data_IF_021067582446
#
_entry.id   IF_021067582446
#
_cell.length_a   1.000
_cell.length_b   1.000
_cell.length_c   1.000
_cell.angle_alpha   90.00
_cell.angle_beta   90.00
_cell.angle_gamma   90.00
#
_symmetry.space_group_name_H-M   'P 1'
#
loop_
_entity.id
_entity.type
_entity.pdbx_description
1 polymer ?
#
# COMPACT_ATOMS: atom_id res chain seq x y z
N UNK A 1 -13.46 -19.10 19.89
CA UNK A 1 -12.57 -18.52 19.06
C UNK A 1 -12.13 -18.95 17.98
N UNK A 2 -11.80 -19.21 17.17
CA UNK A 2 -11.35 -20.24 16.00
C UNK A 2 -10.13 -19.31 15.69
N UNK A 3 -8.85 -19.82 16.32
CA UNK A 3 -7.32 -19.71 15.98
C UNK A 3 -7.28 -20.11 14.65
N UNK A 4 -7.76 -19.47 13.32
CA UNK A 4 -7.23 -19.29 12.14
C UNK A 4 -6.43 -18.55 11.88
N UNK A 5 -5.25 -18.66 11.70
CA UNK A 5 -4.29 -17.48 11.26
C UNK A 5 -5.00 -17.11 9.82
N UNK A 6 -5.48 -16.22 9.41
CA UNK A 6 -5.96 -15.29 8.54
C UNK A 6 -4.65 -14.77 7.36
N UNK A 7 -4.41 -15.58 6.02
CA UNK A 7 -3.60 -15.26 5.17
C UNK A 7 -3.39 -13.91 4.67
N UNK A 8 -1.91 -13.57 4.80
CA UNK A 8 -1.69 -11.68 4.40
C UNK A 8 -2.66 -11.95 3.41
N UNK A 9 -2.92 -10.15 2.83
CA UNK A 9 -3.19 -10.30 1.39
C UNK A 9 -1.71 -9.44 1.33
N UNK A 10 -2.04 -9.72 -0.29
CA UNK A 10 -0.83 -9.10 -1.13
C UNK A 10 -1.38 -7.94 -2.35
N UNK A 11 -0.49 -7.48 -2.45
CA UNK A 11 -0.82 -6.38 -3.43
C UNK A 11 0.28 -5.76 -4.18
N UNK A 12 0.21 -5.29 -5.58
CA UNK A 12 1.34 -4.63 -6.08
C UNK A 12 0.86 -3.39 -6.21
N UNK A 13 1.22 -2.09 -5.52
CA UNK A 13 0.81 -0.67 -6.03
C UNK A 13 1.27 -0.03 -7.48
N UNK A 14 0.82 -0.24 -8.28
CA UNK A 14 1.49 0.65 -9.67
C UNK A 14 2.16 1.82 -9.97
N UNK A 15 2.05 2.64 -8.86
CA UNK A 15 2.33 4.15 -8.43
C UNK A 15 2.04 4.76 -7.11
N UNK A 16 2.93 5.35 -7.04
CA UNK A 16 2.61 6.31 -5.68
C UNK A 16 1.35 7.10 -5.45
N UNK A 17 0.55 7.27 -6.83
CA UNK A 17 -0.95 7.96 -6.18
C UNK A 17 -1.61 6.88 -5.94
N UNK A 18 -1.38 5.38 -6.65
CA UNK A 18 -2.39 4.51 -6.23
C UNK A 18 -2.06 3.67 -4.65
N UNK A 19 -0.31 3.84 -4.49
CA UNK A 19 -0.35 3.86 -2.95
C UNK A 19 -1.05 4.57 -1.86
N UNK A 20 -1.06 6.32 -2.21
CA UNK A 20 -1.70 7.46 -1.51
C UNK A 20 -3.23 7.17 -1.61
N UNK A 21 -4.00 6.60 -2.94
CA UNK A 21 -5.49 6.15 -2.49
C UNK A 21 -5.93 4.77 -1.59
N UNK A 22 -4.68 4.02 -1.77
CA UNK A 22 -4.85 3.33 -0.62
C UNK A 22 -4.87 3.40 0.62
N UNK A 23 -4.34 4.70 1.13
CA UNK A 23 -3.95 5.33 2.74
C UNK A 23 -4.98 6.13 2.27
N UNK A 24 -5.97 6.66 1.66
CA UNK A 24 -7.09 7.15 1.71
C UNK A 24 -8.30 6.26 1.86
N UNK A 25 -8.27 5.05 1.42
CA UNK A 25 -9.41 3.97 1.72
C UNK A 25 -9.29 3.03 2.50
N UNK A 26 -7.86 2.91 3.32
CA UNK A 26 -7.92 2.23 4.35
C UNK A 26 -8.25 3.11 5.54
N UNK A 27 -8.33 4.55 5.66
CA UNK A 27 -8.84 5.56 6.51
C UNK A 27 -10.46 5.14 7.05
N UNK A 28 -11.15 4.50 5.71
CA UNK A 28 -12.43 4.29 5.86
C UNK A 28 -12.52 2.97 6.69
N UNK A 29 -11.75 2.09 7.28
CA UNK A 29 -11.86 1.00 7.97
C UNK A 29 -11.58 1.39 9.61
N UNK A 30 -10.88 2.68 9.82
CA UNK A 30 -10.60 3.25 10.81
C UNK A 30 -11.74 4.20 11.75
N UNK A 31 -12.11 3.38 13.15
CA UNK A 31 -12.80 4.33 14.16
C UNK A 31 -12.44 4.69 14.93
N UNK A 32 -11.17 4.62 15.02
CA UNK A 32 -10.36 5.57 16.57
C UNK A 32 -9.81 4.42 17.04
N UNK A 33 -8.68 4.53 17.65
CA UNK A 33 -7.89 2.95 18.59
C UNK A 33 -7.02 2.36 17.67
N UNK A 34 -6.98 2.36 16.04
CA UNK A 34 -6.07 1.28 15.63
C UNK A 34 -4.76 1.93 15.12
N UNK A 35 -4.00 1.01 15.17
CA UNK A 35 -2.77 0.67 15.09
C UNK A 35 -2.25 0.13 13.76
N UNK A 36 -1.55 1.20 12.89
CA UNK A 36 -1.29 0.62 11.81
C UNK A 36 0.33 0.54 11.48
N UNK A 37 0.96 -0.73 11.59
CA UNK A 37 2.07 -0.80 11.48
C UNK A 37 3.24 -1.23 10.00
N UNK A 38 3.60 -0.16 10.29
CA UNK A 38 4.49 0.21 8.82
C UNK A 38 5.85 -0.52 8.65
N UNK A 39 6.02 -1.37 7.99
CA UNK A 39 7.81 -1.77 7.85
C UNK A 39 8.10 -2.16 6.33
N UNK A 40 9.61 -1.43 6.12
CA UNK A 40 9.78 -2.07 4.60
C UNK A 40 11.50 -0.16 4.62
N UNK A 41 12.37 -0.69 3.69
CA UNK A 41 13.54 0.03 3.51
C UNK A 41 13.13 1.92 3.48
N UNK A 42 14.23 1.84 3.67
CA UNK A 42 14.34 3.80 3.34
C UNK A 42 13.61 3.93 1.82
N UNK A 43 12.96 4.94 1.69
CA UNK A 43 12.31 4.80 0.21
C UNK A 43 11.00 4.27 0.16
N UNK A 44 10.62 3.01 0.72
CA UNK A 44 9.45 2.70 0.52
C UNK A 44 8.55 2.75 0.08
N UNK A 45 7.69 3.94 0.74
CA UNK A 45 6.65 4.91 0.82
C UNK A 45 6.08 4.96 1.97
N UNK A 46 6.13 3.97 2.89
CA UNK A 46 5.84 4.50 4.28
C UNK A 46 4.98 5.84 4.87
N UNK A 47 5.75 6.72 4.22
CA UNK A 47 5.61 7.88 4.70
C UNK A 47 4.20 8.13 3.37
N UNK A 48 4.40 8.09 2.66
CA UNK A 48 3.39 8.31 1.85
C UNK A 48 1.99 7.37 1.74
N UNK A 49 2.03 6.20 2.05
CA UNK A 49 1.21 6.06 2.47
C UNK A 49 0.33 6.71 3.64
N UNK A 50 1.15 7.15 4.91
CA UNK A 50 0.38 7.79 5.90
C UNK A 50 -0.34 9.03 5.80
N UNK A 51 0.10 9.55 4.60
CA UNK A 51 0.01 11.36 4.11
C UNK A 51 -1.74 10.74 3.17
N UNK A 52 -1.60 9.17 2.44
CA UNK A 52 -3.11 8.96 2.37
C UNK A 52 -4.15 8.59 3.24
N UNK A 53 -3.79 8.15 3.94
CA UNK A 53 -4.22 7.79 5.69
C UNK A 53 -5.06 9.04 5.91
N UNK A 54 -4.05 9.92 6.09
CA UNK A 54 -4.22 11.14 7.01
C UNK A 54 -5.16 11.81 6.21
N UNK A 55 -5.31 12.15 4.68
CA UNK A 55 -6.21 12.99 3.64
C UNK A 55 -7.46 12.04 3.96
N UNK A 56 -7.75 10.52 3.68
CA UNK A 56 -8.75 9.97 3.92
C UNK A 56 -9.65 10.14 5.27
N UNK A 57 -8.63 10.42 6.67
CA UNK A 57 -9.72 10.88 7.25
C UNK A 57 -9.49 12.19 7.81
N UNK A 58 -9.81 13.26 6.54
CA UNK A 58 -9.88 14.66 6.56
C UNK A 58 -8.85 15.60 6.98
N UNK A 59 -8.14 14.65 7.60
CA UNK A 59 -6.44 16.20 7.75
C UNK A 59 -5.68 16.21 6.52
N UNK A 60 -5.13 17.37 6.59
CA UNK A 60 -4.50 18.11 5.48
C UNK A 60 -3.62 17.10 5.00
N UNK A 61 -3.57 16.73 4.01
CA UNK A 61 -2.23 15.73 3.60
C UNK A 61 -0.48 16.75 3.61
N UNK A 62 -0.74 18.01 3.26
CA UNK A 62 0.35 19.04 3.17
C UNK A 62 0.75 19.16 4.23
N UNK A 63 0.43 18.78 5.75
CA UNK A 63 1.03 18.71 6.51
C UNK A 63 2.05 17.61 7.04
N UNK A 64 1.39 16.72 6.29
CA UNK A 64 2.25 15.49 6.62
C UNK A 64 3.55 15.34 5.99
N UNK A 65 4.54 15.23 7.13
CA UNK A 65 5.81 14.92 7.08
C UNK A 65 6.53 13.66 7.81
N UNK A 66 7.39 13.00 7.10
CA UNK A 66 8.33 11.82 7.98
C UNK A 66 8.52 12.49 9.19
N UNK A 67 8.24 11.78 10.57
CA UNK A 67 8.72 12.56 11.84
C UNK A 67 10.28 11.94 12.42
N UNK A 68 11.16 11.67 11.35
CA UNK A 68 12.26 11.14 11.75
C UNK A 68 13.07 11.80 13.17
N UNK A 69 13.29 13.06 12.94
CA UNK A 69 13.91 14.31 14.32
C UNK A 69 12.57 14.40 15.04
N UNK A 70 11.16 14.49 15.00
CA UNK A 70 10.67 14.79 16.21
C UNK A 70 9.99 13.55 17.19
N UNK A 71 10.87 12.30 16.15
CA UNK A 71 9.87 11.69 16.55
C UNK A 71 8.23 10.73 16.37
N UNK A 72 7.32 11.89 17.05
CA UNK A 72 5.77 11.68 16.52
C UNK A 72 5.42 12.65 16.04
N UNK A 73 4.89 12.71 15.39
CA UNK A 73 4.08 13.94 15.04
C UNK A 73 1.85 13.52 15.50
N UNK A 74 1.64 14.30 15.63
CA UNK A 74 -0.22 14.48 15.42
C UNK A 74 -0.52 15.60 14.90
N UNK A 75 -1.59 14.85 13.89
CA UNK A 75 -2.26 15.99 12.54
C UNK A 75 -3.74 15.68 13.02
N UNK A 76 -4.12 17.19 13.49
CA UNK A 76 -5.86 17.10 13.27
C UNK A 76 -6.61 17.79 12.55
N UNK A 77 -7.96 17.67 12.63
CA UNK A 77 -9.02 19.08 12.20
C UNK A 77 -9.43 17.67 11.11
N UNK A 78 -9.40 16.38 10.75
CA UNK A 78 -9.74 15.87 10.36
C UNK A 78 -11.21 15.14 11.04
N UNK A 79 -11.57 13.98 10.69
CA UNK A 79 -12.77 13.34 11.22
C UNK A 79 -11.93 12.34 12.55
N UNK A 80 -10.64 11.59 12.19
CA UNK A 80 -9.89 11.37 13.55
C UNK A 80 -8.64 11.84 13.50
N UNK A 81 -7.91 12.00 14.71
CA UNK A 81 -6.39 12.42 14.64
C UNK A 81 -5.64 11.49 14.06
N UNK A 82 -4.63 11.90 13.59
CA UNK A 82 -3.33 10.88 13.09
C UNK A 82 -2.29 10.95 13.94
N UNK A 83 -1.88 10.28 15.00
CA UNK A 83 -0.49 9.61 15.38
C UNK A 83 0.53 9.25 14.69
N UNK A 84 1.20 10.20 14.11
CA UNK A 84 3.09 9.19 12.93
C UNK A 84 3.78 9.04 13.93
N UNK A 85 4.13 7.79 14.04
CA UNK A 85 5.64 7.42 14.86
C UNK A 85 6.24 7.29 14.04
N UNK A 86 7.84 7.53 13.77
CA UNK A 86 9.07 7.01 13.31
C UNK A 86 9.74 5.85 14.30
N UNK A 87 9.77 4.84 14.41
CA UNK A 87 10.69 4.12 15.34
C UNK A 87 11.90 4.03 14.88
N UNK A 88 12.80 4.37 13.76
CA UNK A 88 14.07 4.18 13.16
C UNK A 88 14.63 4.23 14.24
N UNK A 89 15.03 4.95 15.42
CA UNK A 89 15.56 5.60 15.76
C UNK A 89 15.64 5.03 17.66
N UNK A 90 14.20 4.21 17.48
CA UNK A 90 14.25 3.98 19.11
C UNK A 90 15.12 2.26 19.42
N UNK A 91 15.18 2.71 20.87
CA UNK A 91 15.93 1.15 20.86
C UNK A 91 14.74 0.59 22.31
N UNK A 92 13.81 0.44 22.27
CA UNK A 92 12.81 -0.46 22.90
C UNK A 92 11.75 0.52 23.68
N UNK A 93 10.97 0.16 24.48
CA UNK A 93 10.20 0.61 25.61
C UNK A 93 10.64 2.26 26.48
N UNK A 94 11.96 2.18 26.94
CA UNK A 94 12.26 3.59 27.15
C UNK A 94 11.73 4.88 26.13
N UNK A 95 12.36 4.67 25.19
CA UNK A 95 12.11 6.03 24.12
C UNK A 95 10.36 6.16 23.90
N UNK A 96 9.83 5.00 23.54
CA UNK A 96 8.31 5.07 23.78
C UNK A 96 7.98 5.74 25.02
N UNK A 97 7.95 5.08 25.93
CA UNK A 97 7.64 6.21 27.40
C UNK A 97 8.03 7.61 27.07
N UNK A 98 8.80 7.73 26.41
CA UNK A 98 9.33 9.35 26.46
C UNK A 98 8.26 9.96 25.42
N UNK A 99 8.10 9.20 24.25
CA UNK A 99 7.39 9.85 23.45
C UNK A 99 5.13 9.99 23.85
N UNK A 100 5.22 9.10 25.37
CA UNK A 100 3.82 9.11 25.54
C UNK A 100 3.15 7.63 25.39
N UNK A 101 3.89 6.70 24.76
CA UNK A 101 3.09 5.34 23.84
C UNK A 101 2.82 4.85 25.01
N UNK A 102 1.30 4.92 24.91
CA UNK A 102 0.15 4.16 26.12
C UNK A 102 -0.95 4.17 25.77
N UNK A 103 -2.15 3.10 26.04
CA UNK A 103 -3.44 2.76 25.34
C UNK A 103 -4.55 4.53 25.25
N UNK A 104 -3.93 5.65 25.99
CA UNK A 104 -4.68 6.82 25.86
C UNK A 104 -3.92 7.00 25.03
N UNK A 105 -2.54 7.16 24.18
CA UNK A 105 -2.38 7.75 22.93
C UNK A 105 -3.39 7.02 22.01
N UNK A 106 -3.60 6.08 21.65
CA UNK A 106 -4.51 5.34 20.97
C UNK A 106 -5.71 5.53 21.04
N UNK A 107 -6.61 5.63 21.92
CA UNK A 107 -7.67 5.97 22.41
C UNK A 107 -8.00 7.21 21.70
N UNK A 108 -8.76 7.01 20.66
CA UNK A 108 -9.73 8.25 19.68
C UNK A 108 -8.49 8.25 18.43
N UNK A 109 -7.65 7.84 18.00
CA UNK A 109 -6.60 8.28 17.46
C UNK A 109 -6.63 7.21 15.84
N UNK A 110 -6.01 7.66 15.09
CA UNK A 110 -5.07 6.29 14.24
C UNK A 110 -3.75 6.45 14.16
N UNK A 111 -3.23 5.47 15.11
CA UNK A 111 -1.80 5.58 15.20
C UNK A 111 -1.09 4.71 13.90
N UNK A 112 0.03 5.29 13.37
CA UNK A 112 0.46 4.68 11.64
C UNK A 112 2.22 5.10 12.56
N UNK A 113 2.57 3.78 12.69
CA UNK A 113 4.16 3.73 13.01
C UNK A 113 5.10 3.25 11.89
N UNK A 114 5.84 3.75 11.52
CA UNK A 114 7.14 3.40 10.70
C UNK A 114 8.37 2.81 11.25
N UNK A 115 8.77 1.81 11.14
CA UNK A 115 9.89 1.19 11.16
C UNK A 115 9.51 0.24 12.56
N UNK A 116 7.98 0.08 12.42
CA UNK A 116 7.55 -0.83 13.72
C UNK A 116 8.01 -1.73 13.93
N UNK A 117 8.98 -2.59 12.74
CA UNK A 117 9.70 -3.87 13.13
C UNK A 117 10.89 -3.32 14.09
N UNK A 118 11.46 -2.01 14.59
CA UNK A 118 12.33 -2.09 15.34
C UNK A 118 11.54 -2.06 17.20
N UNK A 119 10.02 -1.82 17.33
CA UNK A 119 9.57 -1.95 18.71
C UNK A 119 8.55 -3.19 18.43
N UNK A 120 8.99 -4.30 17.89
CA UNK A 120 8.02 -5.87 17.24
C UNK A 120 6.74 -5.90 18.74
N UNK A 121 7.90 -6.36 19.61
CA UNK A 121 7.46 -6.68 20.81
C UNK A 121 6.59 -6.00 21.82
N UNK A 122 6.39 -4.12 21.38
CA UNK A 122 5.64 -3.13 22.42
C UNK A 122 4.28 -3.17 21.47
N UNK A 123 4.47 -3.55 19.92
CA UNK A 123 2.90 -3.43 19.23
C UNK A 123 1.77 -3.92 20.53
N UNK A 124 0.62 -3.35 19.86
CA UNK A 124 -0.94 -4.06 20.52
C UNK A 124 -0.95 -5.44 20.02
N UNK A 125 -1.28 -6.36 20.54
CA UNK A 125 -2.46 -7.47 20.07
C UNK A 125 -3.29 -7.06 18.44
N UNK A 126 -3.59 -5.80 18.57
CA UNK A 126 -4.55 -5.66 17.57
C UNK A 126 -3.62 -4.55 16.81
N UNK A 127 -3.42 -5.16 15.72
CA UNK A 127 -2.73 -3.82 14.78
C UNK A 127 -3.08 -4.99 13.60
N UNK A 128 -2.90 -3.77 12.69
CA UNK A 128 -2.51 -4.01 10.59
C UNK A 128 -1.08 -3.64 10.78
N UNK A 129 -0.61 -4.80 10.34
CA UNK A 129 0.44 -4.90 10.02
C UNK A 129 1.08 -4.38 8.42
N UNK A 130 1.91 -4.16 8.00
CA UNK A 130 1.74 -3.57 6.16
C UNK A 130 3.29 -3.38 6.19
N UNK A 131 4.11 -4.35 5.34
CA UNK A 131 5.25 -4.54 4.98
C UNK A 131 5.06 -3.81 3.91
N UNK A 132 6.29 -3.22 3.22
CA UNK A 132 6.06 -1.96 1.75
C UNK A 132 7.58 -2.98 1.45
N UNK A 133 7.57 -3.10 0.20
CA UNK A 133 9.26 -3.35 -0.86
C UNK A 133 8.98 -2.90 -1.53
N UNK A 134 10.27 -2.65 -2.58
CA UNK A 134 10.76 -2.45 -3.50
C UNK A 134 10.05 -3.54 -4.26
N UNK A 135 9.10 -3.23 -5.78
CA UNK A 135 8.71 -4.10 -6.48
C UNK A 135 9.71 -3.55 -8.16
N UNK A 136 9.80 -2.81 -8.52
CA UNK A 136 10.53 -1.82 -9.43
C UNK A 136 10.48 -0.50 -8.88
N UNK A 137 11.09 0.86 -9.70
CA UNK A 137 11.24 2.01 -9.73
C UNK A 137 10.02 2.53 -8.80
N UNK A 138 9.15 2.67 -9.58
CA UNK A 138 7.71 3.11 -9.13
C UNK A 138 6.64 1.87 -8.86
N UNK A 139 6.79 0.83 -8.52
CA UNK A 139 5.92 -0.14 -7.59
C UNK A 139 6.22 -0.32 -6.62
N UNK A 140 4.87 -0.31 -5.57
CA UNK A 140 5.92 -1.30 -4.92
C UNK A 140 4.66 -2.40 -4.41
N UNK A 141 5.39 -3.33 -3.69
CA UNK A 141 4.81 -4.77 -3.09
C UNK A 141 4.09 -4.37 -1.71
N UNK A 142 2.91 -4.72 -1.17
CA UNK A 142 2.53 -4.92 -0.12
C UNK A 142 1.86 -6.13 0.21
N UNK A 143 2.28 -6.28 2.01
CA UNK A 143 1.65 -7.46 2.69
C UNK A 143 1.25 -7.13 3.63
N UNK A 144 0.09 -7.32 3.65
CA UNK A 144 -0.63 -6.96 5.03
C UNK A 144 -1.70 -8.04 5.75
N UNK A 145 -1.13 -7.83 7.17
CA UNK A 145 -1.09 -8.97 8.14
C UNK A 145 -1.96 -8.32 8.75
N UNK A 146 -2.99 -9.03 9.66
CA UNK A 146 -4.44 -8.52 10.15
C UNK A 146 -4.43 -9.01 11.38
N UNK A 147 -3.71 -8.33 12.64
CA UNK A 147 -3.91 -8.91 13.81
C UNK A 147 -4.97 -8.85 14.89
N UNK A 148 -4.62 -9.63 16.07
CA UNK A 148 -6.08 -9.75 16.75
C UNK A 148 -7.54 -9.15 16.12
N UNK A 149 -8.12 -8.23 16.63
CA UNK A 149 -9.65 -7.51 16.07
C UNK A 149 -9.26 -7.30 14.50
N UNK A 150 -8.35 -6.76 13.85
CA UNK A 150 -8.58 -6.54 12.81
C UNK A 150 -8.96 -7.35 11.83
N UNK A 151 -8.46 -8.83 12.39
CA UNK A 151 -9.15 -9.94 11.46
C UNK A 151 -10.64 -9.61 11.08
N UNK A 152 -11.17 -9.15 11.37
CA UNK A 152 -12.67 -8.30 11.67
C UNK A 152 -12.48 -7.63 10.23
N UNK A 153 -11.67 -6.99 9.76
CA UNK A 153 -12.04 -6.35 8.20
C UNK A 153 -11.32 -6.80 7.57
N UNK A 154 -10.82 -8.02 7.56
CA UNK A 154 -10.24 -8.49 6.30
C UNK A 154 -11.11 -8.82 5.21
N UNK A 155 -12.55 -9.00 4.95
CA UNK A 155 -13.14 -9.02 3.96
C UNK A 155 -13.33 -7.78 3.30
N UNK A 156 -13.30 -6.32 4.13
CA UNK A 156 -13.33 -5.27 3.49
C UNK A 156 -11.92 -4.64 2.94
N UNK A 157 -11.57 -5.22 3.90
CA UNK A 157 -9.74 -4.69 3.06
C UNK A 157 -9.29 -5.16 2.02
N UNK A 158 -9.77 -6.95 1.60
CA UNK A 158 -9.65 -7.16 0.48
C UNK A 158 -10.57 -6.81 -0.44
N UNK A 159 -11.69 -6.42 -0.41
CA UNK A 159 -12.77 -5.77 -1.74
C UNK A 159 -11.59 -4.43 -1.90
N UNK A 160 -10.91 -3.63 -0.98
CA UNK A 160 -10.47 -2.28 -1.29
C UNK A 160 -9.13 -2.98 -1.88
N UNK A 161 -8.73 -3.55 -2.20
CA UNK A 161 -7.41 -3.99 -2.63
C UNK A 161 -8.07 -5.01 -3.86
N UNK A 162 -8.88 -5.59 -4.29
CA UNK A 162 -9.42 -5.57 -5.40
C UNK A 162 -9.87 -4.35 -6.33
N UNK A 163 -10.53 -3.62 -5.51
CA UNK A 163 -11.20 -2.16 -6.33
C UNK A 163 -10.20 -1.27 -6.71
N UNK A 164 -8.56 -1.54 -6.21
CA UNK A 164 -7.36 -0.48 -6.30
C UNK A 164 -6.92 -1.27 -7.83
N UNK A 165 -6.88 -2.64 -7.91
CA UNK A 165 -6.06 -3.10 -9.03
C UNK A 165 -6.77 -2.65 -10.73
N UNK A 166 -6.21 -2.56 -11.34
CA UNK A 166 -6.16 -2.07 -12.85
C UNK A 166 -6.58 -3.06 -13.36
N UNK A 167 -7.92 -3.11 -13.95
CA UNK A 167 -7.89 -4.10 -15.36
C UNK A 167 -7.91 -2.97 -16.71
N UNK A 168 -7.44 -4.23 -17.46
CA UNK A 168 -7.65 -3.95 -18.66
C UNK A 168 -8.35 -5.08 -19.67
N UNK A 169 -9.29 -5.08 -21.15
CA UNK A 169 -9.73 -5.69 -21.60
C UNK A 169 -8.14 -6.62 -22.35
N UNK A 170 -8.65 -7.94 -22.58
CA UNK A 170 -7.82 -8.65 -23.15
C UNK A 170 -7.42 -8.47 -24.41
N UNK A 171 -6.36 -8.35 -24.92
CA UNK A 171 -6.52 -7.99 -26.44
C UNK A 171 -6.53 -8.79 -27.64
N UNK A 172 -6.65 -10.41 -26.99
CA UNK A 172 -7.25 -11.22 -27.66
C UNK A 172 -8.54 -11.48 -27.84
N UNK A 173 -9.08 -11.16 -26.84
CA UNK A 173 -10.60 -11.58 -26.24
C UNK A 173 -11.46 -10.94 -26.06
N UNK A 174 -10.93 -9.78 -25.43
CA UNK A 174 -11.73 -8.73 -24.44
C UNK A 174 -11.86 -8.78 -22.91
N UNK A 175 -11.76 -10.33 -22.88
CA UNK A 175 -12.23 -10.17 -21.44
C UNK A 175 -11.69 -9.13 -20.37
N UNK A 176 -12.18 -8.91 -19.33
CA UNK A 176 -11.78 -7.86 -18.43
C UNK A 176 -9.73 -8.24 -17.69
N UNK A 177 -9.32 -8.23 -17.44
CA UNK A 177 -7.45 -8.84 -16.57
C UNK A 177 -7.35 -7.88 -16.24
N UNK A 178 -7.21 -8.53 -14.86
CA UNK A 178 -6.78 -7.93 -13.65
C UNK A 178 -4.51 -8.19 -13.49
N UNK A 179 -4.24 -6.85 -13.27
CA UNK A 179 -3.13 -6.61 -13.36
C UNK A 179 -2.18 -7.43 -12.34
N UNK A 180 -2.52 -8.21 -11.68
CA UNK A 180 -1.77 -8.91 -10.81
C UNK A 180 -1.85 -10.87 -11.08
N UNK A 181 -2.67 -10.79 -12.63
CA UNK A 181 -2.92 -12.20 -13.21
C UNK A 181 -0.68 -12.23 -14.01
N UNK A 182 -0.47 -13.18 -14.00
CA UNK A 182 0.85 -13.05 -14.35
C UNK A 182 1.25 -12.94 -16.00
N UNK A 183 0.11 -13.34 -16.68
CA UNK A 183 -0.40 -12.97 -17.94
C UNK A 183 -0.56 -12.14 -18.41
N UNK A 184 -1.10 -10.85 -17.12
CA UNK A 184 -1.64 -9.36 -17.95
C UNK A 184 -0.68 -8.73 -19.48
N UNK A 185 -1.51 -8.02 -20.32
CA UNK A 185 -2.92 -7.86 -20.25
C UNK A 185 -3.82 -8.94 -21.03
N UNK A 186 -3.34 -10.28 -20.76
CA UNK A 186 -4.09 -11.44 -21.25
C UNK A 186 -4.37 -11.96 -20.49
N UNK A 187 -5.74 -12.65 -20.28
CA UNK A 187 -6.57 -13.43 -19.47
C UNK A 187 -6.25 -14.77 -19.20
N UNK A 188 -5.06 -15.42 -20.27
CA UNK A 188 -4.46 -16.93 -20.45
C UNK A 188 -3.05 -16.54 -21.25
N UNK A 189 -2.73 -17.55 -20.80
CA UNK A 189 -1.56 -18.15 -22.08
C UNK A 189 -1.85 -17.90 -23.00
N UNK A 190 -2.56 -18.99 -22.77
CA UNK A 190 -3.23 -19.19 -24.64
C UNK A 190 -3.86 -17.74 -25.48
N UNK A 191 -4.65 -17.22 -24.45
CA UNK A 191 -4.85 -15.61 -25.45
C UNK A 191 -3.31 -14.55 -25.56
N UNK A 192 -2.18 -15.27 -24.98
CA UNK A 192 -0.89 -14.30 -25.38
C UNK A 192 -0.35 -15.27 -26.65
N UNK A 193 -0.45 -16.77 -26.73
CA UNK A 193 0.02 -17.18 -27.88
C UNK A 193 -0.48 -16.92 -29.26
N UNK A 194 -1.88 -16.77 -28.59
CA UNK A 194 -2.96 -16.33 -30.09
C UNK A 194 -2.50 -15.05 -30.52
N UNK A 195 -1.86 -13.96 -29.51
CA UNK A 195 -1.67 -12.57 -29.85
C UNK A 195 -0.52 -12.78 -30.67
N UNK A 196 0.51 -13.27 -30.00
CA UNK A 196 2.15 -13.48 -30.74
C UNK A 196 2.10 -14.03 -31.66
N UNK A 197 0.81 -14.96 -32.39
CA UNK A 197 0.84 -15.66 -33.75
C UNK A 197 0.30 -15.00 -34.49
N UNK A 198 -0.70 -13.92 -34.24
CA UNK A 198 -0.72 -12.83 -35.44
C UNK A 198 0.12 -11.99 -35.69
N UNK A 199 1.00 -11.60 -34.58
CA UNK A 199 2.22 -11.15 -35.26
C UNK A 199 3.04 -11.82 -35.94
N UNK A 200 3.42 -12.96 -35.61
CA UNK A 200 4.04 -13.58 -36.72
C UNK A 200 3.52 -14.41 -38.20
N UNK A 201 2.42 -14.28 -38.37
CA UNK A 201 1.20 -14.19 -39.30
C UNK A 201 1.52 -13.08 -40.22
N UNK A 202 1.75 -11.99 -39.53
CA UNK A 202 1.79 -10.73 -40.56
C UNK A 202 0.58 -10.07 -40.48
N UNK A 203 -0.57 -9.89 -39.55
CA UNK A 203 -1.43 -9.55 -39.51
C UNK A 203 -1.39 -8.26 -38.97
N UNK A 204 -0.47 -7.79 -38.14
CA UNK A 204 0.30 -6.53 -37.72
C UNK A 204 0.95 -5.98 -38.95
N UNK A 205 0.57 -4.87 -39.44
CA UNK A 205 1.38 -4.20 -40.45
C UNK A 205 1.69 -3.12 -40.04
N UNK A 206 3.20 -2.79 -39.73
CA UNK A 206 4.26 -1.48 -39.04
C UNK A 206 3.81 -0.23 -40.47
N UNK A 207 3.19 0.66 -40.19
CA UNK A 207 2.02 1.19 -41.41
C UNK A 207 3.23 2.26 -41.91
N UNK A 208 4.63 2.22 -41.48
CA UNK A 208 5.87 3.25 -41.66
C UNK A 208 6.86 2.73 -41.42
N UNK A 209 8.41 2.86 -42.01
CA UNK A 209 9.54 2.92 -41.97
C UNK A 209 9.78 3.48 -40.43
N UNK A 210 10.25 3.04 -39.04
CA UNK A 210 11.08 3.84 -38.35
C UNK A 210 11.94 4.59 -39.04
N UNK A 211 11.79 6.36 -38.50
CA UNK A 211 12.83 6.84 -39.27
C UNK A 211 13.67 7.37 -37.70
N UNK A 212 14.72 8.14 -37.92
CA UNK A 212 15.85 8.36 -37.25
C UNK A 212 15.83 9.35 -36.12
N UNK A 213 14.57 9.82 -35.93
CA UNK A 213 13.47 10.13 -35.36
C UNK A 213 12.84 10.03 -34.49
N UNK A 214 12.37 8.31 -34.62
CA UNK A 214 11.87 7.69 -33.62
C UNK A 214 12.47 6.90 -32.80
N UNK A 215 14.05 6.76 -33.19
CA UNK A 215 15.06 6.58 -32.20
C UNK A 215 15.49 7.04 -31.01
N UNK A 216 14.95 8.94 -30.98
CA UNK A 216 15.53 10.03 -29.85
C UNK A 216 14.26 10.07 -29.02
N UNK A 217 13.20 9.33 -29.07
CA UNK A 217 12.19 9.52 -28.22
C UNK A 217 12.40 8.65 -26.76
N UNK A 218 13.33 7.87 -27.02
CA UNK A 218 13.45 6.69 -25.60
C UNK A 218 14.30 7.04 -24.54
N UNK A 219 14.86 8.03 -24.86
CA UNK A 219 15.89 9.03 -23.61
C UNK A 219 15.22 10.07 -22.32
#
# INVERSE_FOLDING_TARGET
MNDQAVQPITWTSPSVQKTQQFGQHLASLCDGGEVIALVGSLGAGKTQLVRGLAEGLGVDPLSVSSPTFVLMCEYSGGRLPVVHIDAYRMQGLSDLESIGWSAQLFEGAVTAVEWADHIEDELPADHLRIEIDHADEDRRGFTMTLCGDWRDRYAKLNRIIADLRDTRPCPSCGSSVDDAVPTFPFCSSRCKMADLNKWFSGDYSISRPLTAEDDELDV
#
